data_IF_338411469788
#
_entry.id   IF_338411469788
#
_cell.length_a   1.000
_cell.length_b   1.000
_cell.length_c   1.000
_cell.angle_alpha   90.00
_cell.angle_beta   90.00
_cell.angle_gamma   90.00
#
_symmetry.space_group_name_H-M   'P 1'
#
loop_
_entity.id
_entity.type
_entity.pdbx_description
1 polymer ?
#
# COMPACT_ATOMS: atom_id res chain seq x y z
N UNK A 1 13.94 1.83 -24.08
CA UNK A 1 13.96 1.95 -22.72
C UNK A 1 13.22 1.76 -21.59
N UNK A 2 12.72 1.23 -21.20
CA UNK A 2 11.38 0.66 -19.80
C UNK A 2 11.45 2.36 -18.92
N UNK A 3 10.73 2.91 -18.91
CA UNK A 3 10.29 3.96 -17.54
C UNK A 3 10.35 3.18 -16.14
N UNK A 4 10.71 3.68 -14.96
CA UNK A 4 10.44 3.28 -14.01
C UNK A 4 9.27 3.14 -13.67
N UNK A 5 8.70 2.92 -12.81
CA UNK A 5 7.08 2.96 -12.56
C UNK A 5 7.61 2.90 -10.82
N UNK A 6 6.61 3.90 -10.51
CA UNK A 6 6.95 4.50 -9.00
C UNK A 6 5.52 4.59 -8.36
N UNK A 7 5.29 3.82 -6.88
CA UNK A 7 3.91 3.87 -6.36
C UNK A 7 4.26 4.12 -5.06
N UNK A 8 3.04 5.36 -4.50
CA UNK A 8 2.66 5.45 -3.14
C UNK A 8 1.81 4.94 -2.54
N UNK A 9 1.83 4.55 -0.96
CA UNK A 9 0.41 4.11 -0.77
C UNK A 9 0.67 4.52 0.77
N UNK A 10 -0.37 5.58 1.14
CA UNK A 10 -0.49 5.63 2.30
C UNK A 10 -1.78 4.13 2.25
N UNK A 11 -2.25 4.20 4.29
CA UNK A 11 -2.82 3.10 4.57
C UNK A 11 -2.09 3.07 5.93
N UNK A 12 -3.86 2.61 6.08
CA UNK A 12 -4.34 1.62 7.57
C UNK A 12 -4.37 0.47 7.28
N UNK A 13 -4.86 0.07 8.65
CA UNK A 13 -6.04 -1.17 8.39
C UNK A 13 -7.31 -1.12 8.19
N UNK A 14 -7.70 -0.03 7.92
CA UNK A 14 -8.99 0.34 7.17
C UNK A 14 -8.73 0.85 6.04
N UNK A 15 -8.21 1.50 5.54
CA UNK A 15 -8.39 1.70 3.96
C UNK A 15 -6.38 1.75 3.77
N UNK A 16 -6.43 1.73 2.52
CA UNK A 16 -5.81 1.93 1.70
C UNK A 16 -5.77 2.89 0.23
N UNK A 17 -4.77 4.60 -0.08
CA UNK A 17 -4.97 4.62 -1.41
C UNK A 17 -3.94 4.97 -1.73
N UNK A 18 -3.91 4.50 -3.03
CA UNK A 18 -2.97 4.12 -3.90
C UNK A 18 -2.43 5.34 -4.73
N UNK A 19 -1.64 5.82 -5.20
CA UNK A 19 -1.00 6.84 -6.05
C UNK A 19 0.73 6.25 -7.00
N UNK A 20 0.25 6.61 -8.38
CA UNK A 20 1.63 6.48 -8.74
C UNK A 20 2.28 8.00 -9.12
N UNK A 21 3.92 7.69 -8.69
CA UNK A 21 4.46 9.08 -9.12
C UNK A 21 3.91 9.82 -10.28
N UNK A 22 2.90 10.51 -10.15
CA UNK A 22 3.27 11.12 -11.75
C UNK A 22 2.91 12.57 -11.48
N UNK A 23 3.72 13.56 -11.65
CA UNK A 23 3.49 15.11 -11.68
C UNK A 23 2.06 15.73 -12.63
N UNK A 24 1.95 15.01 -13.45
CA UNK A 24 0.90 15.65 -14.62
C UNK A 24 -0.63 14.92 -13.94
N UNK A 25 -0.14 13.71 -13.45
CA UNK A 25 -1.82 12.95 -13.08
C UNK A 25 -1.79 12.72 -11.86
N UNK A 26 -2.82 13.07 -10.99
CA UNK A 26 -2.77 13.03 -9.70
C UNK A 26 -4.49 11.91 -9.75
N UNK A 27 -4.03 10.53 -9.95
CA UNK A 27 -5.32 9.81 -9.79
C UNK A 27 -4.90 8.74 -9.00
N UNK A 28 -6.25 8.75 -7.57
CA UNK A 28 -6.27 7.92 -6.99
C UNK A 28 -7.02 6.47 -6.77
N UNK A 29 -6.41 5.67 -6.45
CA UNK A 29 -7.18 4.16 -6.30
C UNK A 29 -7.55 4.15 -4.87
N UNK A 30 -8.94 3.49 -4.08
CA UNK A 30 -9.07 3.01 -2.90
C UNK A 30 -9.05 1.50 -2.76
N UNK A 31 -8.11 0.71 -2.43
CA UNK A 31 -8.58 -0.17 -2.01
C UNK A 31 -8.94 -0.48 -0.39
N UNK A 32 -9.68 -1.21 0.20
CA UNK A 32 -10.37 -1.75 1.37
C UNK A 32 -10.45 -2.78 1.86
N UNK A 33 -10.03 -3.35 3.03
CA UNK A 33 -10.49 -4.45 3.50
C UNK A 33 -12.07 -4.66 2.70
N UNK A 34 -12.19 -6.23 2.09
CA UNK A 34 -13.49 -6.35 1.39
C UNK A 34 -14.34 -6.83 2.48
N UNK A 35 -15.00 -6.09 3.47
CA UNK A 35 -16.03 -6.17 4.37
C UNK A 35 -17.28 -7.01 3.96
N UNK A 36 -17.20 -6.55 2.22
CA UNK A 36 -18.67 -7.59 1.41
C UNK A 36 -18.22 -8.94 1.88
N UNK A 37 -17.50 -9.86 1.90
CA UNK A 37 -16.79 -11.12 1.89
C UNK A 37 -17.30 -11.62 3.14
N UNK A 38 -17.80 -10.71 4.09
CA UNK A 38 -18.13 -10.73 5.23
C UNK A 38 -19.99 -10.40 5.19
N UNK A 39 -20.87 -11.66 5.03
CA UNK A 39 -22.11 -11.53 4.82
C UNK A 39 -22.14 -11.60 6.56
N UNK A 40 -23.51 -10.01 6.75
CA UNK A 40 -23.65 -9.56 7.99
C UNK A 40 -24.87 -10.17 8.66
N UNK A 41 -25.60 -11.53 7.70
CA UNK A 41 -25.87 -12.84 8.40
C UNK A 41 -25.13 -13.66 8.63
N UNK A 42 -24.30 -14.13 8.11
CA UNK A 42 -23.37 -14.97 8.46
C UNK A 42 -22.40 -14.72 9.89
N UNK A 43 -22.16 -13.60 9.90
CA UNK A 43 -21.90 -13.23 11.19
C UNK A 43 -22.31 -13.19 12.41
N UNK A 44 -23.83 -12.94 12.43
CA UNK A 44 -24.71 -13.13 13.36
C UNK A 44 -24.89 -15.06 13.78
N UNK A 45 -24.46 -15.57 12.69
CA UNK A 45 -24.84 -16.93 13.27
C UNK A 45 -23.35 -17.90 13.45
N UNK A 46 -21.95 -17.13 13.20
CA UNK A 46 -20.61 -18.03 13.46
C UNK A 46 -20.31 -17.90 14.86
N UNK A 47 -19.81 -18.41 15.15
CA UNK A 47 -18.87 -18.53 16.72
C UNK A 47 -17.96 -17.51 16.83
N UNK A 48 -17.69 -17.24 18.10
CA UNK A 48 -16.33 -16.80 17.92
C UNK A 48 -15.12 -16.88 17.38
N UNK A 49 -14.76 -17.76 16.97
CA UNK A 49 -13.56 -18.16 16.67
C UNK A 49 -13.89 -18.32 14.91
N UNK A 50 -14.81 -18.31 14.51
CA UNK A 50 -15.05 -18.31 13.34
C UNK A 50 -15.20 -16.64 12.69
N UNK A 51 -15.53 -16.13 13.70
CA UNK A 51 -15.49 -14.55 13.14
C UNK A 51 -14.25 -14.56 13.10
N UNK A 52 -13.23 -14.74 14.28
CA UNK A 52 -12.34 -14.50 13.90
C UNK A 52 -11.21 -14.83 12.27
N UNK A 53 -11.58 -16.10 12.42
CA UNK A 53 -10.93 -16.95 10.92
C UNK A 53 -11.31 -15.86 9.95
N UNK A 54 -12.57 -15.36 9.83
CA UNK A 54 -13.06 -14.56 8.62
C UNK A 54 -12.30 -13.48 8.86
N UNK A 55 -12.29 -12.50 9.65
CA UNK A 55 -11.66 -11.57 9.63
C UNK A 55 -9.68 -11.08 9.26
N UNK A 56 -9.79 -12.44 9.80
CA UNK A 56 -8.18 -12.72 9.27
C UNK A 56 -8.00 -12.99 7.97
N UNK A 57 -9.03 -13.49 7.40
CA UNK A 57 -9.23 -13.68 5.78
C UNK A 57 -9.36 -12.39 4.76
N UNK A 58 -10.08 -11.47 5.51
CA UNK A 58 -10.29 -10.40 4.76
C UNK A 58 -9.23 -9.61 4.91
N UNK A 59 -8.54 -9.41 6.08
CA UNK A 59 -6.89 -8.85 6.06
C UNK A 59 -5.98 -9.36 5.09
N UNK A 60 -6.12 -10.72 5.08
CA UNK A 60 -5.42 -11.14 3.84
C UNK A 60 -5.63 -10.61 2.55
N UNK A 61 -6.82 -10.82 2.39
CA UNK A 61 -7.60 -10.77 1.21
C UNK A 61 -7.09 -9.02 0.45
N UNK A 62 -7.44 -8.06 2.08
CA UNK A 62 -6.83 -6.62 1.31
C UNK A 62 -5.65 -6.62 1.25
N UNK A 63 -4.60 -7.41 2.02
CA UNK A 63 -3.00 -7.21 1.53
C UNK A 63 -2.84 -7.67 0.14
N UNK A 64 -3.19 -8.76 -0.21
CA UNK A 64 -2.73 -9.56 -1.45
C UNK A 64 -3.53 -8.36 -2.42
N UNK A 65 -4.54 -8.01 -2.19
CA UNK A 65 -5.39 -6.84 -3.39
C UNK A 65 -4.34 -5.90 -3.41
N UNK A 66 -3.37 -5.99 -2.53
CA UNK A 66 -2.56 -4.45 -2.70
C UNK A 66 -1.07 -4.85 -3.57
N UNK A 67 -0.67 -6.34 -2.96
CA UNK A 67 0.59 -6.61 -3.78
C UNK A 67 -0.03 -7.18 -5.40
N UNK A 68 -1.47 -7.00 -5.24
CA UNK A 68 -1.96 -7.60 -6.69
C UNK A 68 -1.43 -5.86 -7.74
N UNK A 69 -1.44 -4.93 -7.14
CA UNK A 69 -1.03 -3.48 -7.41
C UNK A 69 0.17 -3.66 -7.72
N UNK A 70 1.09 -3.63 -6.54
CA UNK A 70 2.54 -3.29 -6.57
C UNK A 70 3.47 -4.21 -7.51
N UNK A 71 3.14 -5.92 -7.38
CA UNK A 71 3.92 -6.71 -8.23
C UNK A 71 3.98 -5.52 -9.90
N UNK A 72 3.62 -5.09 -9.98
CA UNK A 72 3.46 -4.02 -11.58
C UNK A 72 3.93 -2.72 -11.23
N UNK A 73 4.88 -2.28 -10.00
CA UNK A 73 5.82 -1.04 -10.18
C UNK A 73 7.48 -2.16 -9.60
N UNK A 74 7.76 -0.97 -9.79
CA UNK A 74 10.02 -0.99 -9.21
C UNK A 74 10.05 -0.34 -8.11
N UNK A 75 9.41 0.80 -7.64
CA UNK A 75 9.17 1.59 -6.66
C UNK A 75 8.65 1.79 -5.48
N UNK A 76 7.98 1.49 -4.41
CA UNK A 76 6.97 1.69 -3.89
C UNK A 76 7.36 2.12 -2.15
N UNK A 77 6.70 3.38 -2.00
CA UNK A 77 6.63 3.71 -0.57
C UNK A 77 5.14 3.63 0.21
N UNK A 78 5.18 3.11 1.51
CA UNK A 78 4.36 2.34 2.17
C UNK A 78 4.16 3.52 3.31
N UNK A 79 3.03 4.57 3.39
CA UNK A 79 3.03 5.20 4.43
C UNK A 79 1.92 5.72 5.34
N UNK A 80 1.88 5.73 6.60
CA UNK A 80 0.33 5.94 7.17
C UNK A 80 0.92 5.65 8.48
N UNK A 81 0.14 5.89 9.81
CA UNK A 81 0.12 5.99 11.05
C UNK A 81 0.24 4.73 11.94
N UNK A 82 -0.03 3.46 11.12
CA UNK A 82 -0.65 2.24 12.37
C UNK A 82 1.04 0.93 11.45
N UNK A 83 0.92 0.20 11.95
CA UNK A 83 1.23 -0.94 11.71
C UNK A 83 1.28 -1.91 10.05
N UNK A 84 0.06 -1.36 9.95
CA UNK A 84 -0.77 -2.38 8.71
C UNK A 84 0.60 -2.23 7.26
N UNK A 85 1.31 -0.88 7.17
CA UNK A 85 2.37 -0.63 6.05
C UNK A 85 3.54 -1.91 6.15
N UNK A 86 3.90 -2.25 7.73
CA UNK A 86 4.73 -2.97 8.08
C UNK A 86 4.26 -4.41 7.84
N UNK A 87 3.03 -4.67 8.31
CA UNK A 87 2.81 -6.00 7.96
C UNK A 87 2.55 -6.55 6.65
N UNK A 88 2.43 -5.66 5.80
CA UNK A 88 2.22 -5.54 4.18
C UNK A 88 3.15 -5.73 3.61
N UNK A 89 4.42 -5.04 4.26
CA UNK A 89 6.20 -5.37 3.53
C UNK A 89 6.45 -6.49 4.05
N UNK A 90 6.14 -7.10 5.35
CA UNK A 90 6.46 -8.29 5.68
C UNK A 90 6.31 -9.53 4.70
N UNK A 91 5.12 -9.73 4.08
CA UNK A 91 4.03 -10.34 3.40
C UNK A 91 4.88 -10.53 2.20
N UNK A 92 4.94 -8.86 1.65
CA UNK A 92 5.87 -8.88 0.03
C UNK A 92 7.08 -9.34 0.20
N UNK A 93 8.21 -9.44 1.60
CA UNK A 93 9.29 -10.02 1.31
C UNK A 93 9.34 -11.42 1.77
N UNK A 94 8.32 -11.85 2.30
CA UNK A 94 8.53 -13.20 2.65
C UNK A 94 8.43 -14.26 1.12
N UNK A 95 8.23 -13.29 -0.01
CA UNK A 95 7.97 -13.53 -1.69
C UNK A 95 9.24 -13.31 -1.96
N UNK A 96 10.12 -14.18 -2.85
CA UNK A 96 11.41 -13.91 -3.28
C UNK A 96 10.51 -13.56 -4.90
N UNK A 97 9.79 -13.55 -4.94
CA UNK A 97 9.62 -12.91 -6.77
C UNK A 97 9.29 -11.66 -6.33
N UNK A 98 9.30 -11.29 -5.68
CA UNK A 98 8.78 -9.57 -5.54
C UNK A 98 10.28 -9.05 -4.85
N UNK A 99 11.53 -9.80 -4.63
CA UNK A 99 12.42 -9.09 -4.31
C UNK A 99 13.32 -8.17 -5.32
N UNK A 100 13.20 -8.05 -6.03
CA UNK A 100 13.58 -7.18 -7.12
C UNK A 100 12.55 -5.58 -6.75
N UNK A 101 11.48 -5.53 -6.07
CA UNK A 101 11.16 -4.67 -5.82
C UNK A 101 11.63 -3.82 -4.74
N UNK A 102 11.88 -2.59 -4.85
CA UNK A 102 12.37 -1.33 -4.01
C UNK A 102 10.90 -0.88 -3.00
N UNK A 103 11.22 -1.24 -1.62
CA UNK A 103 10.02 -0.86 -0.81
C UNK A 103 10.54 -0.06 0.33
N UNK A 104 10.19 0.83 1.09
CA UNK A 104 10.01 1.28 1.97
C UNK A 104 9.27 1.66 2.43
N UNK A 105 8.99 2.03 4.05
CA UNK A 105 7.77 2.25 4.89
C UNK A 105 8.25 3.28 5.36
N UNK A 106 7.31 4.16 5.71
CA UNK A 106 7.44 5.17 6.42
C UNK A 106 6.08 5.60 7.56
N UNK A 107 6.51 6.33 8.88
CA UNK A 107 5.39 6.69 9.27
C UNK A 107 4.68 8.30 8.91
N UNK A 108 3.84 7.96 9.27
CA UNK A 108 2.92 9.18 8.83
C UNK A 108 1.81 9.39 9.78
N UNK A 109 1.63 10.58 10.17
CA UNK A 109 -0.20 10.95 10.71
C UNK A 109 -1.11 10.75 9.30
N UNK A 110 -2.33 11.15 9.79
CA UNK A 110 -3.28 11.27 8.94
C UNK A 110 -3.30 11.87 8.05
N UNK A 111 -3.69 12.05 6.61
CA UNK A 111 -3.38 13.64 5.79
C UNK A 111 -4.51 13.13 4.82
N UNK A 112 -4.78 14.16 4.18
CA UNK A 112 -6.01 14.22 3.06
C UNK A 112 -5.03 13.78 2.04
N UNK A 113 -5.69 13.75 0.82
CA UNK A 113 -5.44 12.89 -0.23
C UNK A 113 -4.56 14.33 -0.97
N UNK A 114 -4.65 15.37 -0.90
CA UNK A 114 -3.32 16.42 -1.66
C UNK A 114 -2.42 16.14 -0.47
N UNK A 115 -2.23 15.98 0.67
CA UNK A 115 -0.90 15.84 1.44
C UNK A 115 0.10 14.29 0.86
N UNK A 116 -1.33 13.35 1.21
CA UNK A 116 -0.75 12.18 0.59
C UNK A 116 0.08 12.47 -0.82
N UNK A 117 -0.79 13.09 -1.34
CA UNK A 117 0.34 13.53 -3.01
C UNK A 117 1.68 14.07 -3.07
N UNK A 118 1.51 15.30 -2.20
CA UNK A 118 2.43 15.81 -2.22
C UNK A 118 3.70 15.21 -0.83
N UNK A 119 3.21 14.26 0.10
CA UNK A 119 4.50 13.43 0.12
C UNK A 119 5.10 12.30 -0.74
N UNK A 120 3.56 11.81 -1.25
CA UNK A 120 4.84 11.00 -2.68
C UNK A 120 5.79 11.32 -3.32
N UNK A 121 5.31 12.92 -4.04
CA UNK A 121 5.92 13.88 -4.93
C UNK A 121 7.40 13.64 -4.04
N UNK A 122 6.99 14.34 -2.60
CA UNK A 122 8.51 15.16 -2.07
C UNK A 122 9.59 13.60 -2.47
N UNK A 123 8.92 12.52 -1.71
CA UNK A 123 9.90 11.40 -1.37
C UNK A 123 10.76 10.96 -2.71
N UNK A 124 9.35 10.61 -3.47
CA UNK A 124 10.33 10.28 -4.88
C UNK A 124 11.31 11.42 -5.48
N UNK A 125 11.31 12.68 -5.27
CA UNK A 125 11.99 13.64 -5.63
C UNK A 125 12.91 13.60 -4.66
N UNK A 126 13.24 13.57 -3.94
CA UNK A 126 14.27 12.97 -3.19
C UNK A 126 14.83 12.04 -3.29
N UNK A 127 14.63 10.81 -3.81
CA UNK A 127 15.40 9.28 -3.44
C UNK A 127 15.87 9.60 -5.21
N UNK A 128 15.50 10.36 -6.33
CA UNK A 128 16.07 10.64 -7.40
C UNK A 128 17.17 11.47 -7.37
N UNK A 129 17.58 12.16 -6.30
CA UNK A 129 18.27 13.63 -6.08
C UNK A 129 19.35 12.54 -5.03
N UNK A 130 19.10 11.89 -4.20
CA UNK A 130 19.96 11.43 -4.11
C UNK A 130 20.75 9.93 -5.32
N UNK A 131 19.71 9.44 -5.72
CA UNK A 131 20.46 8.21 -6.75
C UNK A 131 21.26 9.01 -7.41
N UNK A 132 20.92 10.28 -7.83
CA UNK A 132 21.65 11.33 -8.97
C UNK A 132 22.27 12.75 -8.60
N UNK A 133 22.71 12.66 -7.47
CA UNK A 133 23.10 13.91 -6.65
C UNK A 133 23.78 15.26 -7.90
N UNK A 134 23.95 14.78 -9.10
CA UNK A 134 24.14 15.98 -9.78
C UNK A 134 23.56 15.93 -10.74
N UNK A 135 22.03 15.58 -10.95
CA UNK A 135 20.78 15.83 -11.44
C UNK A 135 20.87 15.48 -12.75
N UNK A 136 21.55 14.32 -13.39
CA UNK A 136 21.77 13.93 -14.57
C UNK A 136 21.47 12.80 -14.78
#
# INVERSE_FOLDING_TARGET
MKATKRLGIWMDHAVARLMEYNIENFNIQTITPDSNQLDHQEKAQHSESLLHNKESQVVRAYYNSLIAVIKDYDEVVLFGPTTAKTELYNLIRAEHKYDKIKIETKTANKMSFEEQHVFILDYFKKALTYDNPFGK
#
